data_IF_151482433645
#
_entry.id   IF_151482433645
#
_cell.length_a   1.000
_cell.length_b   1.000
_cell.length_c   1.000
_cell.angle_alpha   90.00
_cell.angle_beta   90.00
_cell.angle_gamma   90.00
#
_symmetry.space_group_name_H-M   'P 1'
#
loop_
_entity.id
_entity.type
_entity.pdbx_description
1 polymer ?
#
# COMPACT_ATOMS: atom_id res chain seq x y z
N UNK A 1 27.96 16.19 62.84
CA UNK A 1 29.09 16.67 61.45
C UNK A 1 27.54 16.23 60.33
N UNK A 2 27.85 17.67 59.20
CA UNK A 2 28.11 17.90 58.37
C UNK A 2 28.22 16.83 57.17
N UNK A 3 27.73 16.43 56.18
CA UNK A 3 27.12 17.61 55.39
C UNK A 3 26.17 16.82 53.92
N UNK A 4 25.47 18.06 53.75
CA UNK A 4 24.63 17.84 52.27
C UNK A 4 25.54 17.85 51.29
N UNK A 5 24.77 17.26 49.86
CA UNK A 5 25.04 18.01 48.54
C UNK A 5 24.43 16.43 47.68
N UNK A 6 23.14 16.92 47.00
CA UNK A 6 23.21 17.16 45.61
C UNK A 6 23.88 16.65 44.40
N UNK A 7 22.81 16.22 43.82
CA UNK A 7 22.99 16.08 42.46
C UNK A 7 24.36 15.91 41.33
N UNK A 8 23.91 14.56 40.55
CA UNK A 8 25.23 14.70 39.71
C UNK A 8 23.97 14.04 38.01
N UNK A 9 23.05 15.07 37.58
CA UNK A 9 22.78 15.32 36.35
C UNK A 9 23.93 14.85 35.30
N UNK A 10 23.50 14.49 33.84
CA UNK A 10 23.39 14.19 32.67
C UNK A 10 24.87 12.95 32.65
N UNK A 11 23.84 11.82 31.90
CA UNK A 11 24.89 11.39 30.49
C UNK A 11 23.41 11.61 29.86
N UNK A 12 23.45 12.94 29.02
CA UNK A 12 22.63 13.05 27.57
C UNK A 12 23.58 12.56 26.04
N UNK A 13 22.85 12.34 25.09
CA UNK A 13 23.27 12.42 24.27
C UNK A 13 24.20 11.45 23.36
N UNK A 14 23.76 10.20 23.17
CA UNK A 14 23.71 9.41 21.72
C UNK A 14 23.00 8.19 21.19
N UNK A 15 21.79 8.53 21.01
CA UNK A 15 20.81 8.20 20.44
C UNK A 15 19.91 8.61 19.45
N UNK A 16 20.24 9.80 19.06
CA UNK A 16 19.72 10.49 18.04
C UNK A 16 20.66 10.77 16.57
N UNK A 17 21.50 9.50 16.22
CA UNK A 17 22.30 9.13 15.11
C UNK A 17 21.73 8.23 14.38
N UNK A 18 20.50 7.39 14.49
CA UNK A 18 20.27 6.54 13.91
C UNK A 18 18.77 6.43 13.40
N UNK A 19 18.08 7.95 13.36
CA UNK A 19 16.88 8.23 12.87
C UNK A 19 17.07 9.04 11.76
N UNK A 20 18.36 9.69 11.38
CA UNK A 20 18.63 10.55 10.10
C UNK A 20 18.85 9.80 8.69
N UNK A 21 18.23 8.55 8.25
CA UNK A 21 18.30 8.24 7.09
C UNK A 21 16.87 7.46 6.70
N UNK A 22 15.96 7.95 7.46
CA UNK A 22 14.62 7.12 6.89
C UNK A 22 13.79 8.03 6.88
N UNK A 23 13.65 9.26 6.25
CA UNK A 23 13.08 10.28 6.24
C UNK A 23 12.29 10.40 4.49
N UNK A 24 12.24 9.17 3.87
CA UNK A 24 11.16 8.90 3.17
C UNK A 24 10.36 7.99 2.99
N UNK A 25 10.35 7.21 3.90
CA UNK A 25 9.51 6.08 4.39
C UNK A 25 8.35 5.69 4.90
N UNK A 26 7.86 6.63 5.23
CA UNK A 26 6.82 7.12 7.10
C UNK A 26 5.56 7.37 6.53
N UNK A 27 5.09 6.81 5.13
CA UNK A 27 3.56 7.18 4.68
C UNK A 27 2.36 5.92 4.79
N UNK A 28 3.19 4.84 4.29
CA UNK A 28 2.68 3.95 4.06
C UNK A 28 2.29 2.62 5.31
N UNK A 29 1.28 2.42 5.86
CA UNK A 29 1.53 1.92 7.64
C UNK A 29 0.49 1.02 7.14
N UNK A 30 0.70 -0.28 6.99
CA UNK A 30 -0.06 -1.55 7.40
C UNK A 30 -0.70 -1.95 8.11
N UNK A 31 -1.92 -1.45 8.50
CA UNK A 31 -2.66 -1.97 10.21
C UNK A 31 -2.95 -3.61 9.78
N UNK A 32 -2.93 -4.52 10.96
CA UNK A 32 -3.78 -5.59 11.05
C UNK A 32 -4.70 -5.44 11.90
N UNK A 33 -6.04 -5.36 11.07
CA UNK A 33 -7.38 -5.52 12.41
C UNK A 33 -8.62 -5.97 11.85
N UNK A 34 -9.09 -6.56 13.58
CA UNK A 34 -9.89 -7.56 12.69
C UNK A 34 -11.54 -6.61 11.98
N UNK A 35 -11.55 -7.24 10.65
CA UNK A 35 -13.09 -6.33 10.19
C UNK A 35 -13.80 -7.69 9.47
N UNK A 36 -14.87 -7.15 9.68
CA UNK A 36 -16.08 -8.17 8.88
C UNK A 36 -15.50 -8.23 7.68
N UNK A 37 -15.76 -9.71 7.21
CA UNK A 37 -16.16 -10.34 6.03
C UNK A 37 -17.06 -11.16 6.05
N UNK A 38 -18.25 -10.93 5.67
CA UNK A 38 -19.64 -11.61 5.23
C UNK A 38 -20.26 -11.87 6.72
N UNK A 39 -20.08 -10.88 7.62
CA UNK A 39 -20.32 -10.59 8.82
C UNK A 39 -19.77 -11.69 10.00
N UNK A 40 -18.84 -11.93 9.61
CA UNK A 40 -17.51 -12.85 10.52
C UNK A 40 -16.07 -11.85 10.61
N UNK A 41 -15.93 -11.99 11.84
CA UNK A 41 -14.79 -11.02 11.65
C UNK A 41 -13.50 -12.01 11.72
N UNK A 42 -12.80 -10.96 10.57
CA UNK A 42 -11.19 -12.30 10.13
C UNK A 42 -10.32 -10.97 9.98
N UNK A 43 -9.26 -11.44 10.43
CA UNK A 43 -7.66 -10.61 10.62
C UNK A 43 -7.50 -9.34 9.00
N UNK A 44 -7.37 -8.76 9.26
CA UNK A 44 -7.66 -7.87 7.75
C UNK A 44 -6.56 -7.15 7.73
N UNK A 45 -6.18 -6.58 6.41
CA UNK A 45 -4.61 -5.84 6.29
C UNK A 45 -5.07 -4.66 5.49
N UNK A 46 -5.01 -3.13 6.06
CA UNK A 46 -6.00 -2.09 5.64
C UNK A 46 -4.42 -1.32 4.94
N UNK A 47 -4.50 -0.77 3.87
CA UNK A 47 -3.21 0.10 3.62
C UNK A 47 -3.75 1.58 3.02
N UNK A 48 -2.74 2.84 3.09
CA UNK A 48 -3.48 3.79 2.82
C UNK A 48 -2.49 3.94 1.43
N UNK A 49 -3.33 4.01 0.39
CA UNK A 49 -2.89 4.63 -0.66
C UNK A 49 -3.07 6.36 -1.24
N UNK A 50 -1.87 6.73 -1.92
CA UNK A 50 -1.99 7.80 -2.24
C UNK A 50 -2.08 8.05 -3.97
N UNK A 51 -3.74 7.60 -3.68
CA UNK A 51 -4.33 8.06 -5.60
C UNK A 51 -5.93 7.18 -5.08
N UNK A 52 -6.71 7.54 -6.33
CA UNK A 52 -8.20 8.02 -6.04
C UNK A 52 -8.35 6.51 -6.27
N UNK A 53 -9.97 6.03 -5.66
CA UNK A 53 -10.45 4.82 -5.87
C UNK A 53 -10.22 3.82 -7.01
N UNK A 54 -10.84 4.80 -7.47
CA UNK A 54 -10.64 3.73 -9.18
C UNK A 54 -9.39 3.37 -9.41
N UNK A 55 -8.18 4.22 -9.35
CA UNK A 55 -6.97 3.93 -9.88
C UNK A 55 -6.62 3.02 -8.93
N UNK A 56 -6.44 3.12 -7.54
CA UNK A 56 -6.23 2.19 -6.26
C UNK A 56 -7.06 0.61 -6.92
N UNK A 57 -8.26 0.67 -7.27
CA UNK A 57 -9.11 -0.72 -7.46
C UNK A 57 -8.22 -1.53 -9.14
N UNK A 58 -8.18 -0.65 -9.85
CA UNK A 58 -7.72 -1.19 -11.15
C UNK A 58 -6.32 -1.23 -11.55
N UNK A 59 -5.29 -0.61 -10.40
CA UNK A 59 -4.25 -1.20 -9.95
C UNK A 59 -3.62 -2.39 -9.46
N UNK A 60 -4.79 -2.78 -8.48
CA UNK A 60 -5.06 -3.60 -7.60
C UNK A 60 -5.02 -5.52 -8.38
N UNK A 61 -6.40 -4.56 -9.27
CA UNK A 61 -6.95 -6.13 -10.33
C UNK A 61 -5.72 -6.35 -11.11
N UNK A 62 -5.09 -5.21 -11.96
CA UNK A 62 -4.12 -5.56 -12.98
C UNK A 62 -2.88 -6.92 -12.43
N UNK A 63 -2.52 -6.55 -10.95
CA UNK A 63 -1.16 -6.77 -10.20
C UNK A 63 -1.83 -8.35 -9.79
N UNK A 64 -3.26 -8.51 -9.47
CA UNK A 64 -3.71 -10.12 -9.38
C UNK A 64 -3.72 -10.70 -10.04
N UNK A 65 -4.19 -9.74 -11.64
CA UNK A 65 -4.21 -10.56 -12.94
C UNK A 65 -3.06 -11.01 -13.20
N UNK A 66 -2.18 -10.33 -12.99
CA UNK A 66 -0.31 -10.44 -13.68
C UNK A 66 0.24 -12.11 -13.12
N UNK A 67 -0.71 -12.41 -11.59
CA UNK A 67 -0.29 -13.08 -10.93
C UNK A 67 -1.12 -14.08 -10.95
N UNK A 68 -2.07 -14.83 -11.77
CA UNK A 68 -3.12 -15.45 -12.42
C UNK A 68 -4.10 -15.33 -11.66
N UNK A 69 -4.61 -14.26 -10.85
CA UNK A 69 -6.22 -14.29 -10.24
C UNK A 69 -7.03 -14.13 -11.67
N UNK A 70 -7.99 -13.89 -10.93
CA UNK A 70 -9.61 -13.57 -11.51
C UNK A 70 -10.17 -12.62 -10.37
N UNK A 71 -10.27 -11.57 -10.61
CA UNK A 71 -11.85 -10.91 -9.65
C UNK A 71 -12.99 -10.78 -9.93
N UNK A 72 -13.83 -10.96 -9.03
CA UNK A 72 -15.08 -10.60 -8.97
C UNK A 72 -15.77 -9.85 -8.33
N UNK A 73 -16.82 -9.72 -8.44
CA UNK A 73 -17.67 -8.47 -7.38
C UNK A 73 -18.53 -9.64 -6.74
N UNK A 74 -18.44 -9.52 -5.23
CA UNK A 74 -19.28 -10.37 -4.55
C UNK A 74 -20.27 -10.17 -3.35
N UNK A 75 -19.93 -8.62 -3.72
CA UNK A 75 -21.17 -7.61 -2.86
C UNK A 75 -21.18 -5.81 -3.68
N UNK A 76 -21.97 -5.67 -4.08
CA UNK A 76 -22.19 -4.47 -4.74
C UNK A 76 -22.58 -3.51 -4.05
N UNK A 77 -23.00 -4.00 -2.96
CA UNK A 77 -23.56 -3.46 -2.37
C UNK A 77 -22.40 -2.17 -0.91
N UNK A 78 -21.60 -3.32 -0.62
CA UNK A 78 -20.03 -3.11 -0.14
C UNK A 78 -19.21 -2.61 -0.69
N UNK A 79 -19.31 -2.58 -2.14
CA UNK A 79 -18.31 -2.79 -3.17
C UNK A 79 -16.94 -3.85 -2.78
N UNK A 80 -17.49 -5.03 -1.74
CA UNK A 80 -16.68 -6.22 -1.92
C UNK A 80 -15.98 -7.06 -3.27
N UNK A 81 -14.97 -7.45 -3.19
CA UNK A 81 -14.47 -7.64 -4.12
C UNK A 81 -13.18 -9.22 -3.73
N UNK A 82 -13.29 -10.48 -4.78
CA UNK A 82 -12.73 -11.17 -3.74
C UNK A 82 -11.72 -11.84 -5.66
N UNK A 83 -10.43 -11.74 -5.57
CA UNK A 83 -9.73 -12.39 -6.58
C UNK A 83 -9.49 -13.40 -6.16
N UNK A 84 -9.58 -14.78 -7.09
CA UNK A 84 -9.31 -16.61 -6.93
C UNK A 84 -8.22 -16.56 -7.28
N UNK A 85 -7.83 -18.13 -7.28
CA UNK A 85 -6.94 -18.43 -7.21
C UNK A 85 -4.87 -17.44 -7.55
N UNK A 86 -5.16 -16.40 -6.85
CA UNK A 86 -3.79 -15.77 -6.86
C UNK A 86 -2.31 -16.19 -6.27
N UNK A 87 -1.17 -16.13 -7.34
CA UNK A 87 -0.18 -16.92 -7.23
C UNK A 87 0.70 -15.64 -6.17
N UNK A 88 0.92 -15.67 -4.75
CA UNK A 88 1.42 -15.35 -4.16
C UNK A 88 2.87 -16.19 -3.28
N UNK A 89 3.60 -16.06 -3.55
CA UNK A 89 4.61 -16.93 -3.23
C UNK A 89 5.39 -15.74 -1.69
N UNK A 90 5.64 -15.04 -1.87
CA UNK A 90 5.17 -14.09 -0.36
C UNK A 90 5.02 -14.80 0.83
N UNK A 91 3.59 -15.03 0.58
CA UNK A 91 2.80 -16.37 1.53
C UNK A 91 2.84 -16.93 1.12
N UNK A 92 2.26 -17.96 -0.07
CA UNK A 92 2.12 -19.71 0.08
C UNK A 92 2.72 -20.22 -1.57
N UNK A 93 2.92 -21.16 -1.30
CA UNK A 93 3.39 -21.87 -2.44
C UNK A 93 2.35 -22.25 -3.42
N UNK A 94 1.02 -22.21 -2.65
CA UNK A 94 0.16 -22.47 -3.48
C UNK A 94 -1.13 -20.98 -3.95
N UNK A 95 -1.71 -21.26 -4.51
CA UNK A 95 -3.08 -20.46 -5.02
C UNK A 95 -3.50 -20.05 -3.62
N UNK A 96 -3.72 -18.57 -3.54
CA UNK A 96 -4.53 -17.70 -2.58
C UNK A 96 -5.96 -17.11 -2.99
N UNK A 97 -6.82 -17.47 -2.14
CA UNK A 97 -7.86 -15.95 -2.50
C UNK A 97 -7.87 -14.71 -1.78
N UNK A 98 -7.89 -13.76 -2.37
CA UNK A 98 -7.69 -12.27 -1.98
C UNK A 98 -9.17 -11.33 -1.77
N UNK A 99 -9.73 -11.22 -1.10
CA UNK A 99 -10.79 -10.24 -0.48
C UNK A 99 -10.24 -8.93 -0.63
N UNK A 100 -10.99 -8.18 -1.02
CA UNK A 100 -10.45 -6.68 -0.80
C UNK A 100 -11.44 -5.54 -0.77
N UNK A 101 -11.66 -4.85 0.17
CA UNK A 101 -12.62 -3.97 0.47
C UNK A 101 -12.23 -2.30 0.08
N UNK A 102 -12.10 -1.45 -1.10
CA UNK A 102 -11.80 0.03 -1.36
C UNK A 102 -12.90 0.87 -0.02
N UNK A 103 -12.38 1.56 0.40
CA UNK A 103 -12.80 2.98 1.08
C UNK A 103 -12.27 4.14 0.80
N UNK A 104 -12.83 5.50 0.29
CA UNK A 104 -12.69 6.32 0.59
C UNK A 104 -12.75 7.51 1.10
N UNK A 105 -12.25 8.29 1.94
CA UNK A 105 -11.74 9.29 3.14
C UNK A 105 -11.88 10.32 2.68
N UNK A 106 -13.21 11.14 1.72
CA UNK A 106 -13.37 12.59 1.99
C UNK A 106 -12.22 13.67 1.07
N UNK A 107 -12.44 14.37 1.21
CA UNK A 107 -10.98 15.62 0.53
C UNK A 107 -10.05 15.52 0.57
N UNK A 108 -9.48 14.38 0.88
CA UNK A 108 -7.96 13.92 0.67
C UNK A 108 -8.23 12.82 -0.47
N UNK A 109 -7.09 13.21 -1.68
CA UNK A 109 -6.73 12.38 -2.57
C UNK A 109 -5.82 10.73 -2.46
N UNK A 110 -6.37 10.28 -0.59
CA UNK A 110 -6.17 9.00 -0.21
C UNK A 110 -7.64 8.41 -0.52
N UNK A 111 -7.01 7.30 -0.83
CA UNK A 111 -7.97 5.62 -0.83
C UNK A 111 -7.47 4.61 0.20
N UNK A 112 -8.41 4.27 1.27
CA UNK A 112 -7.68 2.98 2.11
C UNK A 112 -8.08 1.63 0.91
N UNK A 113 -7.56 0.96 1.16
CA UNK A 113 -8.15 -0.85 0.82
C UNK A 113 -7.48 -1.76 1.75
N UNK A 114 -8.77 -2.29 2.40
CA UNK A 114 -8.59 -3.84 3.26
C UNK A 114 -8.51 -4.74 2.29
N UNK A 115 -7.69 -5.41 2.71
CA UNK A 115 -7.55 -7.09 2.19
C UNK A 115 -7.41 -7.94 3.51
N UNK A 116 -8.02 -8.74 2.42
CA UNK A 116 -8.06 -10.76 3.64
C UNK A 116 -7.35 -11.22 2.34
N UNK A 117 -6.58 -12.39 3.14
CA UNK A 117 -5.73 -13.73 2.66
C UNK A 117 -6.38 -14.49 2.83
N UNK A 118 -7.04 -15.40 2.35
CA UNK A 118 -7.69 -17.00 2.33
C UNK A 118 -6.48 -17.81 2.08
N UNK A 119 -5.87 -18.58 2.53
CA UNK A 119 -4.76 -19.42 2.61
C UNK A 119 -5.49 -21.01 1.97
N UNK A 120 -4.61 -21.99 1.43
CA UNK A 120 -5.27 -22.87 0.79
C UNK A 120 -5.95 -24.00 1.58
N UNK A 121 -5.81 -24.03 2.85
CA UNK A 121 -6.03 -24.86 3.93
C UNK A 121 -7.91 -24.27 4.25
N UNK A 122 -8.39 -22.69 3.96
CA UNK A 122 -9.48 -22.35 4.10
C UNK A 122 -8.96 -21.18 5.43
N UNK A 123 -7.95 -20.90 5.96
CA UNK A 123 -7.86 -19.84 7.02
C UNK A 123 -7.79 -18.77 6.34
N UNK A 124 -7.31 -17.43 7.75
CA UNK A 124 -6.87 -16.22 6.81
C UNK A 124 -5.86 -15.68 7.80
N UNK A 125 -4.76 -15.29 6.68
CA UNK A 125 -2.98 -14.91 7.02
C UNK A 125 -3.30 -14.14 8.28
N UNK A 126 -2.58 -13.93 9.28
CA UNK A 126 -2.77 -13.23 10.94
C UNK A 126 -1.03 -13.96 11.36
N UNK A 127 -0.85 -12.41 11.68
CA UNK A 127 0.34 -11.97 12.44
C UNK A 127 0.84 -12.86 13.64
N UNK A 128 -0.56 -13.49 14.34
CA UNK A 128 -0.34 -14.03 15.71
C UNK A 128 -0.46 -15.61 15.09
N UNK A 129 -0.55 -15.90 14.21
CA UNK A 129 -0.41 -17.32 13.33
C UNK A 129 1.05 -17.61 12.85
N UNK A 130 1.07 -16.70 11.97
CA UNK A 130 2.68 -16.58 11.27
C UNK A 130 3.19 -15.10 11.06
N UNK A 131 3.89 -14.61 12.00
CA UNK A 131 4.29 -13.32 12.19
C UNK A 131 5.83 -13.14 10.91
N UNK A 132 6.67 -14.32 10.16
CA UNK A 132 7.33 -13.89 9.02
C UNK A 132 6.46 -13.58 7.50
N UNK A 133 5.41 -14.79 7.38
CA UNK A 133 4.21 -14.28 6.40
C UNK A 133 3.39 -12.77 6.69
N UNK A 134 3.35 -12.45 7.98
CA UNK A 134 2.45 -11.21 7.84
C UNK A 134 3.64 -9.99 7.63
N UNK A 135 5.16 -10.40 8.17
CA UNK A 135 5.77 -9.09 7.25
C UNK A 135 6.34 -9.54 6.00
N UNK A 136 6.10 -10.33 5.17
CA UNK A 136 6.36 -10.65 4.04
C UNK A 136 4.77 -9.81 3.04
N UNK A 137 3.69 -10.03 3.61
CA UNK A 137 2.20 -9.45 3.12
C UNK A 137 2.49 -8.51 3.68
N UNK A 138 3.17 -7.42 4.70
CA UNK A 138 2.59 -6.30 4.89
C UNK A 138 3.68 -5.69 3.63
N UNK A 139 5.00 -5.56 3.55
CA UNK A 139 6.14 -5.33 2.45
C UNK A 139 5.70 -5.37 1.42
N UNK A 140 4.85 -6.55 0.76
CA UNK A 140 4.20 -6.41 -0.80
C UNK A 140 3.28 -5.25 -0.65
N UNK A 141 2.44 -5.37 0.29
CA UNK A 141 1.44 -3.89 0.27
C UNK A 141 1.94 -2.78 0.10
N UNK A 142 2.67 -2.51 1.01
CA UNK A 142 3.61 -1.20 0.73
C UNK A 142 4.35 -0.94 -0.30
N UNK A 143 4.99 -2.24 -0.79
CA UNK A 143 5.36 -1.90 -2.35
C UNK A 143 4.40 -1.65 -3.66
N UNK A 144 3.24 -2.39 -3.36
CA UNK A 144 2.28 -2.27 -3.91
C UNK A 144 1.95 -0.83 -4.08
N UNK A 145 1.25 0.13 -3.19
CA UNK A 145 1.32 1.31 -2.77
C UNK A 145 2.44 2.51 -3.55
N UNK A 146 3.55 2.32 -3.13
CA UNK A 146 4.83 2.69 -3.55
C UNK A 146 4.55 2.94 -5.02
N UNK A 147 4.13 1.64 -5.72
CA UNK A 147 4.22 1.86 -7.35
C UNK A 147 3.15 2.43 -7.76
N UNK A 148 1.72 2.45 -7.18
CA UNK A 148 0.29 3.23 -8.05
C UNK A 148 0.82 4.64 -7.72
N UNK A 149 1.31 5.16 -6.42
CA UNK A 149 1.96 6.45 -6.53
C UNK A 149 3.08 6.81 -7.53
N UNK A 150 4.19 6.07 -7.86
CA UNK A 150 4.96 6.30 -8.74
C UNK A 150 4.21 6.24 -10.50
N UNK A 151 3.03 5.56 -11.00
CA UNK A 151 2.54 5.22 -12.20
C UNK A 151 1.99 6.70 -12.21
N UNK A 152 1.58 7.15 -11.32
CA UNK A 152 0.81 8.64 -11.60
C UNK A 152 1.58 9.72 -11.44
N UNK A 153 2.84 9.33 -10.50
CA UNK A 153 3.39 11.07 -10.95
C UNK A 153 4.22 10.99 -12.15
N UNK A 154 4.29 9.33 -13.13
CA UNK A 154 4.59 9.58 -14.06
C UNK A 154 3.86 10.00 -15.26
N UNK A 155 2.53 9.44 -15.08
CA UNK A 155 0.98 9.98 -15.89
C UNK A 155 1.16 11.88 -15.92
N UNK A 156 1.22 12.10 -14.44
CA UNK A 156 1.19 13.45 -14.34
C UNK A 156 2.57 14.18 -15.33
N UNK A 157 3.33 13.95 -15.50
CA UNK A 157 4.66 14.45 -16.02
C UNK A 157 4.76 13.99 -17.33
N UNK A 158 3.87 13.06 -17.68
CA UNK A 158 4.03 12.42 -19.36
C UNK A 158 2.66 14.27 -20.35
N UNK A 159 1.77 14.00 -19.20
CA UNK A 159 0.57 14.65 -19.52
C UNK A 159 1.02 16.57 -19.59
N UNK A 160 1.70 16.82 -18.29
CA UNK A 160 2.34 17.92 -18.76
C UNK A 160 3.44 18.10 -19.76
N UNK A 161 3.97 17.41 -20.15
CA UNK A 161 4.66 17.25 -21.07
C UNK A 161 4.45 17.80 -22.90
N UNK A 162 3.37 17.10 -22.53
CA UNK A 162 2.04 16.68 -23.78
C UNK A 162 1.96 17.85 -23.96
N UNK A 163 1.42 18.71 -22.70
CA UNK A 163 0.61 20.01 -22.73
C UNK A 163 1.53 21.08 -23.24
N UNK A 164 2.84 21.01 -22.82
CA UNK A 164 4.05 22.01 -23.06
C UNK A 164 4.56 21.79 -24.40
N UNK A 165 4.42 20.88 -25.42
CA UNK A 165 4.07 20.59 -26.59
C UNK A 165 3.59 21.14 -27.62
N UNK A 166 2.27 20.96 -26.78
CA UNK A 166 0.93 21.51 -27.37
C UNK A 166 0.84 23.33 -27.86
N UNK A 167 1.33 23.62 -26.68
CA UNK A 167 1.25 25.37 -25.84
C UNK A 167 2.37 26.00 -26.50
N UNK A 168 4.00 25.31 -26.98
CA UNK A 168 4.68 26.02 -27.40
C UNK A 168 5.51 25.07 -28.23
N UNK A 169 5.04 24.62 -29.57
CA UNK A 169 5.41 23.38 -30.20
C UNK A 169 7.07 23.77 -30.98
N UNK A 170 8.20 23.10 -30.44
CA UNK A 170 9.34 23.47 -30.64
C UNK A 170 9.10 24.30 -32.08
N UNK A 171 9.34 25.52 -32.36
CA UNK A 171 9.61 26.26 -33.76
C UNK A 171 10.55 25.73 -34.25
N UNK A 172 9.85 24.36 -35.52
CA UNK A 172 11.21 24.20 -36.22
C UNK A 172 11.19 25.01 -36.86
N UNK A 173 13.06 25.08 -36.72
CA UNK A 173 13.74 25.82 -37.53
C UNK A 173 13.10 25.19 -38.93
N UNK A 174 12.72 25.85 -39.85
CA UNK A 174 12.73 25.74 -41.46
C UNK A 174 13.94 26.15 -41.49
N UNK A 175 15.13 25.52 -41.68
CA UNK A 175 16.25 25.86 -42.54
C UNK A 175 15.68 25.84 -43.91
N UNK A 176 15.86 26.68 -44.78
CA UNK A 176 15.87 27.06 -46.07
C UNK A 176 15.49 26.04 -47.39
N UNK A 177 14.49 26.66 -47.78
CA UNK A 177 14.58 26.46 -49.12
C UNK A 177 13.96 27.11 -49.98
#
# INVERSE_FOLDING_TARGET
>A
MKRSFAILTMLLVSLTGLFGQLSEMTDYNVLETPFRLNGVKQNAYTLSIDADQKRAIDSWVSLMNENGGETFVIDTTQQLFLTEKVLLPVISDQSVDVFFLPRYEGDNDGSFMTFWFRLPDGSFLSSRDDPERFHAISKYLVDFGLKVKQDLRQEIHEEAVERANWEYPATGKKGKG
#
